data_IF_360417586458
#
_entry.id   IF_360417586458
#
_cell.length_a   1.000
_cell.length_b   1.000
_cell.length_c   1.000
_cell.angle_alpha   90.00
_cell.angle_beta   90.00
_cell.angle_gamma   90.00
#
_symmetry.space_group_name_H-M   'P 1'
#
loop_
_entity.id
_entity.type
_entity.pdbx_description
1 polymer ?
#
# COMPACT_ATOMS: atom_id res chain seq x y z
N UNK A 1 -13.00 22.68 30.20
CA UNK A 1 -12.47 21.57 30.24
C UNK A 1 -12.33 20.38 29.67
N UNK A 2 -12.18 19.81 28.59
CA UNK A 2 -13.00 18.56 27.81
C UNK A 2 -13.51 17.36 29.28
N UNK A 3 -14.76 17.29 28.82
CA UNK A 3 -14.64 16.19 29.36
C UNK A 3 -14.03 14.75 29.11
N UNK A 4 -13.30 14.17 29.92
CA UNK A 4 -13.15 12.89 29.98
C UNK A 4 -13.89 11.49 29.80
N UNK A 5 -14.44 11.49 28.53
CA UNK A 5 -15.19 10.52 28.16
C UNK A 5 -14.68 9.23 29.42
N UNK A 6 -15.70 8.54 29.92
CA UNK A 6 -15.11 7.26 31.01
C UNK A 6 -15.13 6.06 29.92
N UNK A 7 -14.41 5.18 30.15
CA UNK A 7 -14.36 3.98 28.97
C UNK A 7 -15.96 3.42 29.05
N UNK A 8 -15.89 3.09 27.85
CA UNK A 8 -17.65 2.13 28.22
C UNK A 8 -17.82 1.21 28.50
N UNK A 9 -18.57 0.35 29.44
CA UNK A 9 -18.80 -0.61 29.86
C UNK A 9 -18.67 -1.65 29.18
N UNK A 10 -19.00 -3.21 29.02
CA UNK A 10 -18.43 -4.20 28.34
C UNK A 10 -20.31 -3.99 27.77
N UNK A 11 -21.49 -3.91 28.88
CA UNK A 11 -22.84 -4.13 28.30
C UNK A 11 -22.81 -2.88 27.27
N UNK A 12 -22.62 -1.65 27.39
CA UNK A 12 -22.84 -0.90 26.23
C UNK A 12 -22.38 -0.96 24.91
N UNK A 13 -20.52 -1.78 25.27
CA UNK A 13 -20.09 -2.12 24.13
C UNK A 13 -21.08 -3.05 23.24
N UNK A 14 -21.43 -3.74 24.05
CA UNK A 14 -22.46 -4.67 23.11
C UNK A 14 -23.49 -4.50 22.62
N UNK A 15 -24.61 -3.51 23.65
CA UNK A 15 -25.74 -3.06 22.72
C UNK A 15 -25.12 -2.45 21.49
N UNK A 16 -23.80 -1.59 21.52
CA UNK A 16 -23.49 -0.68 20.17
C UNK A 16 -23.02 -1.45 18.93
N UNK A 17 -22.69 -2.79 19.38
CA UNK A 17 -21.85 -3.63 18.38
C UNK A 17 -23.18 -4.19 17.17
N UNK A 18 -22.66 -3.68 15.75
CA UNK A 18 -23.61 -4.67 15.17
C UNK A 18 -23.07 -5.88 14.64
N UNK A 19 -22.28 -6.55 14.93
CA UNK A 19 -21.65 -8.00 14.95
C UNK A 19 -20.97 -7.69 13.53
N UNK A 20 -20.65 -6.37 12.60
CA UNK A 20 -20.22 -7.01 11.57
C UNK A 20 -18.52 -5.75 11.25
N UNK A 21 -18.18 -6.96 11.48
CA UNK A 21 -16.21 -6.74 10.93
C UNK A 21 -16.40 -5.59 9.87
N UNK A 22 -15.14 -4.68 10.62
CA UNK A 22 -14.58 -3.43 9.49
C UNK A 22 -12.92 -4.16 9.35
N UNK A 23 -12.75 -4.27 8.06
CA UNK A 23 -11.15 -4.88 7.73
C UNK A 23 -11.02 -3.90 6.44
N UNK A 24 -10.07 -3.20 6.83
CA UNK A 24 -9.06 -2.51 5.60
C UNK A 24 -7.99 -1.63 6.01
N UNK A 25 -7.71 -0.71 5.11
CA UNK A 25 -6.29 0.38 4.74
C UNK A 25 -7.39 1.37 5.20
N UNK A 26 -5.86 2.10 6.53
CA UNK A 26 -6.27 3.13 7.53
C UNK A 26 -5.96 4.09 6.27
N UNK A 27 -6.65 5.14 6.20
CA UNK A 27 -6.49 6.40 5.84
C UNK A 27 -6.60 7.95 6.87
N UNK A 28 -5.46 8.17 7.49
CA UNK A 28 -5.81 9.49 8.51
C UNK A 28 -6.19 11.04 7.34
N UNK A 29 -6.93 11.12 7.83
CA UNK A 29 -6.99 12.94 7.21
C UNK A 29 -6.79 14.21 8.20
N UNK A 30 -6.25 15.25 7.77
CA UNK A 30 -5.55 16.23 8.08
C UNK A 30 -6.16 16.72 9.54
N UNK A 31 -7.15 16.93 9.45
CA UNK A 31 -8.21 16.92 10.52
C UNK A 31 -7.74 15.69 12.06
N UNK A 32 -7.51 14.60 12.29
CA UNK A 32 -7.19 13.68 12.96
C UNK A 32 -8.21 12.94 12.86
N UNK A 33 -9.07 12.75 12.33
CA UNK A 33 -10.20 11.47 11.96
C UNK A 33 -9.50 10.96 11.33
N UNK A 34 -10.43 9.27 10.55
CA UNK A 34 -9.67 8.61 9.68
C UNK A 34 -10.88 7.98 9.15
N UNK A 35 -10.44 7.23 8.04
CA UNK A 35 -11.32 6.13 7.47
C UNK A 35 -10.53 4.67 7.22
N UNK A 36 -11.29 3.83 7.83
CA UNK A 36 -10.93 2.72 6.95
C UNK A 36 -11.15 2.36 5.56
N UNK A 37 -10.99 2.24 4.47
CA UNK A 37 -10.87 1.77 3.00
C UNK A 37 -10.86 0.47 2.60
N UNK A 38 -11.95 0.13 2.20
CA UNK A 38 -12.73 -0.78 2.21
C UNK A 38 -12.07 -1.49 1.12
N UNK A 39 -12.29 -1.05 0.20
CA UNK A 39 -11.73 -1.18 -1.02
C UNK A 39 -10.46 -0.90 -2.02
N UNK A 40 -9.68 -1.59 -2.25
CA UNK A 40 -8.27 -1.32 -3.42
C UNK A 40 -7.29 0.26 -2.75
N UNK A 41 -7.77 0.58 -1.75
CA UNK A 41 -6.80 1.84 -0.99
C UNK A 41 -7.82 3.32 -1.53
N UNK A 42 -8.64 3.00 -2.37
CA UNK A 42 -9.50 4.62 -2.32
C UNK A 42 -10.84 4.60 -2.20
N UNK A 43 -11.71 5.85 -1.80
CA UNK A 43 -12.78 6.46 -1.05
C UNK A 43 -13.69 5.05 -1.80
N UNK A 44 -14.69 4.69 -0.63
CA UNK A 44 -15.76 4.56 -1.21
C UNK A 44 -16.87 3.98 -0.28
N UNK A 45 -17.65 3.80 -0.36
CA UNK A 45 -19.22 3.91 0.08
C UNK A 45 -19.30 2.81 1.68
N UNK A 46 -19.06 1.93 1.38
CA UNK A 46 -18.38 1.13 2.03
C UNK A 46 -17.54 1.59 3.39
N UNK A 47 -16.69 2.66 3.37
CA UNK A 47 -16.02 2.90 3.97
C UNK A 47 -16.47 3.35 6.20
N UNK A 48 -14.96 3.42 6.71
CA UNK A 48 -15.53 2.97 8.34
C UNK A 48 -14.82 3.99 8.83
N UNK A 49 -15.68 5.50 9.74
CA UNK A 49 -15.20 6.25 10.79
C UNK A 49 -14.34 5.90 11.52
N UNK A 50 -13.03 6.15 11.44
CA UNK A 50 -12.32 6.06 12.63
C UNK A 50 -12.16 7.03 13.29
N UNK A 51 -12.43 7.28 14.91
CA UNK A 51 -12.51 8.91 15.73
C UNK A 51 -10.86 8.95 15.90
N UNK A 52 -10.75 10.28 15.94
CA UNK A 52 -9.50 10.71 16.47
C UNK A 52 -9.00 10.33 17.69
N UNK A 53 -9.88 9.72 19.10
CA UNK A 53 -9.25 9.01 20.19
C UNK A 53 -8.59 8.04 19.76
N UNK A 54 -9.71 6.87 18.70
CA UNK A 54 -8.96 5.91 18.83
C UNK A 54 -7.37 6.08 17.71
N UNK A 55 -7.41 6.82 16.99
CA UNK A 55 -6.30 6.96 16.11
C UNK A 55 -5.03 7.23 17.29
N UNK A 56 -5.40 8.47 18.31
CA UNK A 56 -4.42 8.70 19.48
C UNK A 56 -3.95 7.78 20.46
N UNK A 57 -5.24 6.95 20.81
CA UNK A 57 -4.48 5.77 21.64
C UNK A 57 -3.88 4.70 21.40
N UNK A 58 -4.36 4.80 20.29
CA UNK A 58 -3.76 3.06 19.42
C UNK A 58 -2.24 3.59 18.36
N UNK A 59 -1.82 4.96 18.21
CA UNK A 59 -1.12 5.01 17.81
C UNK A 59 -0.81 4.60 15.87
N UNK A 60 -2.24 4.72 15.86
CA UNK A 60 -2.84 4.35 14.31
C UNK A 60 -2.12 5.26 13.37
N UNK A 61 -1.76 4.74 11.89
CA UNK A 61 -1.21 5.92 10.82
C UNK A 61 -1.89 4.88 9.67
N UNK A 62 -1.51 6.10 8.86
CA UNK A 62 -2.04 5.74 7.25
C UNK A 62 -0.97 4.59 7.04
N UNK A 63 -1.89 3.56 6.04
CA UNK A 63 -1.31 2.80 5.64
C UNK A 63 -1.47 1.26 6.72
N UNK A 64 -1.68 1.61 8.03
CA UNK A 64 -2.57 0.70 9.01
C UNK A 64 -3.28 -0.46 8.59
N UNK A 65 -3.43 -1.77 8.17
CA UNK A 65 -4.54 -2.33 8.39
C UNK A 65 -5.12 -2.80 9.74
N UNK A 66 -6.35 -2.11 9.40
CA UNK A 66 -7.41 -2.00 11.20
C UNK A 66 -8.35 -2.79 10.57
N UNK A 67 -8.33 -4.30 11.69
CA UNK A 67 -9.92 -4.59 11.92
C UNK A 67 -10.46 -5.00 13.38
N UNK A 68 -11.62 -4.68 13.34
CA UNK A 68 -12.61 -4.28 14.50
C UNK A 68 -13.70 -4.41 13.91
N UNK A 69 -14.93 -4.11 14.91
CA UNK A 69 -16.39 -4.31 14.79
C UNK A 69 -16.91 -2.71 13.99
N UNK A 70 -17.91 -2.96 13.45
CA UNK A 70 -18.67 -1.69 13.31
C UNK A 70 -19.59 -1.36 14.24
N UNK A 71 -19.56 0.16 14.63
CA UNK A 71 -20.89 0.11 15.73
C UNK A 71 -22.01 0.30 15.14
N UNK A 72 -23.35 -0.05 15.39
CA UNK A 72 -24.53 0.39 14.70
C UNK A 72 -24.77 1.68 14.68
N UNK A 73 -25.21 1.25 12.76
CA UNK A 73 -25.43 3.40 12.39
C UNK A 73 -26.57 3.68 12.58
N UNK A 74 -26.24 5.07 13.48
CA UNK A 74 -27.38 6.24 13.92
C UNK A 74 -28.13 6.48 12.60
N UNK A 75 -29.25 6.82 12.41
CA UNK A 75 -30.00 7.76 11.72
C UNK A 75 -29.52 8.88 11.57
N UNK A 76 -28.95 9.11 9.92
CA UNK A 76 -28.34 9.98 9.72
C UNK A 76 -27.07 10.05 9.60
N UNK A 77 -26.45 9.64 9.86
CA UNK A 77 -24.78 9.20 9.46
C UNK A 77 -24.62 8.53 8.34
N UNK A 78 -24.03 9.00 7.02
CA UNK A 78 -22.87 8.75 6.33
C UNK A 78 -22.54 7.14 5.88
N UNK A 79 -21.82 7.17 6.92
CA UNK A 79 -20.53 6.34 6.82
C UNK A 79 -20.76 5.64 8.62
N UNK A 80 -20.50 4.16 8.47
CA UNK A 80 -20.51 3.25 9.66
C UNK A 80 -19.55 3.81 10.39
N UNK A 81 -19.57 4.22 11.77
CA UNK A 81 -18.11 4.19 12.71
C UNK A 81 -17.63 2.82 13.35
N UNK A 82 -16.40 3.14 13.52
CA UNK A 82 -15.45 1.71 13.95
C UNK A 82 -15.74 1.65 15.42
N UNK A 83 -16.15 0.68 16.48
CA UNK A 83 -16.99 0.42 17.46
C UNK A 83 -15.34 0.44 18.40
N UNK A 84 -14.46 -0.63 18.22
CA UNK A 84 -13.45 -1.14 18.62
C UNK A 84 -12.53 -1.68 17.84
N UNK A 85 -11.12 -2.02 17.82
CA UNK A 85 -10.07 -2.21 16.71
C UNK A 85 -9.41 -3.69 17.88
N UNK A 86 -9.71 -4.89 16.84
CA UNK A 86 -9.35 -6.15 17.23
C UNK A 86 -7.89 -6.44 17.13
N UNK A 87 -7.46 -6.21 15.99
CA UNK A 87 -6.31 -5.96 15.05
C UNK A 87 -5.63 -4.71 14.36
N UNK A 88 -4.09 -4.58 14.47
CA UNK A 88 -3.86 -3.80 13.50
C UNK A 88 -2.22 -4.28 13.12
N UNK A 89 -2.37 -4.46 11.86
CA UNK A 89 -1.24 -5.12 10.69
C UNK A 89 -1.53 -7.09 11.60
N UNK A 90 -2.84 -7.46 11.69
CA UNK A 90 -2.72 -8.47 12.24
C UNK A 90 -1.85 -8.72 14.06
N UNK A 91 -1.68 -7.22 13.80
CA UNK A 91 -1.12 -7.84 16.17
C UNK A 91 -2.12 -6.69 16.56
N UNK A 92 -1.86 -7.19 18.39
CA UNK A 92 -3.08 -7.14 19.08
C UNK A 92 -2.41 -5.28 18.99
N UNK A 93 -3.49 -4.33 19.70
CA UNK A 93 -3.65 -3.10 19.20
C UNK A 93 -2.46 -2.08 20.04
N UNK A 94 -2.73 -3.05 21.18
CA UNK A 94 -1.35 -2.46 22.02
C UNK A 94 -0.03 -2.93 21.72
N UNK A 95 0.49 -4.24 20.92
CA UNK A 95 1.76 -4.23 20.28
C UNK A 95 2.14 -3.41 19.32
N UNK A 96 1.05 -2.96 18.37
CA UNK A 96 1.15 -2.65 17.49
C UNK A 96 1.59 -0.81 17.62
N UNK A 97 1.02 -0.28 19.07
CA UNK A 97 1.36 1.39 19.18
C UNK A 97 2.43 1.22 19.61
N UNK A 98 3.56 0.27 19.67
CA UNK A 98 4.83 -0.04 20.19
C UNK A 98 5.99 0.28 19.34
N UNK A 99 5.14 -0.06 18.13
CA UNK A 99 6.26 0.14 17.09
C UNK A 99 7.42 0.87 16.57
N UNK A 100 8.46 0.90 16.33
CA UNK A 100 9.09 1.93 15.97
C UNK A 100 8.83 2.71 14.75
N UNK A 101 8.61 4.08 14.61
CA UNK A 101 8.31 5.26 13.42
C UNK A 101 9.32 4.64 12.02
N UNK A 102 8.89 4.71 11.20
CA UNK A 102 9.57 4.53 9.62
C UNK A 102 10.73 5.34 9.42
N UNK A 103 10.69 6.12 10.13
CA UNK A 103 11.66 7.77 10.08
C UNK A 103 12.70 7.65 11.21
N UNK A 104 12.35 6.53 12.31
CA UNK A 104 13.21 6.28 13.26
C UNK A 104 14.16 5.68 12.70
N UNK A 105 13.87 4.23 12.00
CA UNK A 105 14.56 2.94 11.59
C UNK A 105 15.72 3.84 10.52
N UNK A 106 17.49 3.00 11.24
CA UNK A 106 18.28 3.56 10.14
C UNK A 106 18.44 2.53 8.84
N UNK A 107 18.76 3.16 7.71
CA UNK A 107 19.31 3.01 6.80
C UNK A 107 20.15 2.08 6.32
N UNK A 108 20.43 1.21 5.94
CA UNK A 108 21.51 0.58 5.42
C UNK A 108 21.44 0.19 4.07
N UNK A 109 22.54 -0.31 3.40
CA UNK A 109 22.89 -1.05 1.79
C UNK A 109 22.64 -1.77 1.99
N UNK A 110 22.27 -3.00 1.06
CA UNK A 110 21.40 -3.77 0.65
C UNK A 110 22.75 -4.83 0.54
N UNK A 111 22.56 -5.27 1.25
CA UNK A 111 23.65 -5.84 1.83
C UNK A 111 23.22 -7.65 1.37
N UNK A 112 21.91 -8.00 1.83
CA UNK A 112 21.38 -9.38 1.87
C UNK A 112 21.13 -9.59 0.23
N UNK A 113 21.16 -10.48 -0.27
CA UNK A 113 21.00 -10.92 -1.66
C UNK A 113 19.32 -11.29 -1.78
N UNK A 114 18.94 -11.21 -2.78
CA UNK A 114 17.70 -11.62 -2.83
C UNK A 114 18.02 -12.42 -4.31
N UNK A 115 17.55 -14.14 -4.05
CA UNK A 115 18.01 -14.77 -5.34
C UNK A 115 17.02 -15.39 -6.04
N UNK A 116 16.85 -15.27 -7.22
CA UNK A 116 15.56 -14.82 -8.33
C UNK A 116 16.10 -16.52 -8.89
N UNK A 117 16.92 -16.93 -9.08
CA UNK A 117 17.05 -18.72 -9.95
C UNK A 117 16.28 -19.94 -8.82
N UNK A 118 15.19 -20.12 -9.77
CA UNK A 118 13.96 -21.14 -9.26
C UNK A 118 14.71 -22.58 -9.27
N UNK A 119 14.77 -22.76 -11.04
CA UNK A 119 15.14 -24.00 -11.67
C UNK A 119 16.24 -23.47 -13.10
N UNK A 120 16.90 -24.45 -12.97
CA UNK A 120 17.61 -24.33 -14.43
C UNK A 120 16.96 -23.90 -15.37
N UNK A 121 16.24 -24.13 -16.02
CA UNK A 121 14.90 -23.82 -17.12
C UNK A 121 14.74 -22.36 -17.10
N UNK A 122 14.39 -22.08 -16.15
CA UNK A 122 14.50 -20.17 -16.08
C UNK A 122 15.64 -19.20 -15.70
N UNK A 123 15.76 -19.19 -17.55
CA UNK A 123 17.19 -18.35 -17.75
C UNK A 123 17.12 -17.03 -17.57
N UNK A 124 15.92 -16.55 -17.87
CA UNK A 124 15.62 -15.07 -17.76
C UNK A 124 16.07 -14.55 -16.20
N UNK A 125 15.95 -15.16 -15.11
CA UNK A 125 16.00 -14.85 -13.84
C UNK A 125 17.64 -15.68 -13.43
N UNK A 126 17.63 -16.61 -13.91
CA UNK A 126 19.42 -16.50 -14.35
C UNK A 126 20.08 -15.61 -14.39
N UNK A 127 20.06 -15.25 -15.98
CA UNK A 127 20.56 -13.94 -16.34
C UNK A 127 20.77 -12.88 -15.02
N UNK A 128 19.42 -12.49 -14.49
CA UNK A 128 19.76 -11.38 -13.71
C UNK A 128 19.89 -11.84 -12.45
N UNK A 129 19.91 -12.86 -11.92
CA UNK A 129 20.79 -13.01 -11.35
C UNK A 129 22.78 -12.94 -11.09
N UNK A 130 23.03 -13.03 -12.37
CA UNK A 130 24.57 -13.05 -12.57
C UNK A 130 25.09 -11.84 -12.79
N UNK A 131 23.79 -10.98 -13.70
CA UNK A 131 23.97 -9.57 -14.48
C UNK A 131 23.81 -8.28 -13.73
N UNK A 132 22.37 -8.54 -13.08
CA UNK A 132 22.23 -7.42 -12.03
C UNK A 132 21.01 -7.75 -10.68
N UNK A 133 22.26 -8.42 -9.80
CA UNK A 133 21.48 -8.86 -8.85
C UNK A 133 21.23 -8.12 -8.15
N UNK A 134 20.02 -8.55 -7.24
CA UNK A 134 19.12 -7.42 -6.54
C UNK A 134 19.19 -8.28 -5.06
N UNK A 135 19.46 -6.86 -4.02
CA UNK A 135 19.30 -7.08 -3.00
C UNK A 135 18.27 -6.63 -1.87
N UNK A 136 17.86 -6.69 -0.57
CA UNK A 136 17.33 -6.24 0.04
C UNK A 136 17.23 -5.54 0.29
N UNK A 137 16.23 -4.03 -0.29
CA UNK A 137 16.05 -2.84 0.24
C UNK A 137 17.04 -1.87 -1.17
N UNK A 138 17.00 -2.88 -2.37
CA UNK A 138 17.58 -2.41 -3.11
C UNK A 138 16.62 -1.79 -4.44
N UNK A 139 16.84 -0.71 -5.27
CA UNK A 139 15.66 -0.08 -6.09
C UNK A 139 16.60 -0.47 -7.23
N UNK A 140 15.42 -1.15 -8.33
CA UNK A 140 15.55 -1.41 -9.27
C UNK A 140 14.94 -0.86 -10.48
N UNK A 141 15.45 -0.81 -11.44
CA UNK A 141 14.26 -0.38 -12.97
C UNK A 141 14.71 -1.16 -13.99
N UNK A 142 14.02 -1.92 -14.82
CA UNK A 142 13.68 -2.25 -15.53
C UNK A 142 13.17 -1.46 -16.58
N UNK A 143 14.13 -1.02 -17.73
CA UNK A 143 14.12 0.01 -18.53
C UNK A 143 14.23 -1.38 -20.33
N UNK A 144 13.18 -0.57 -20.50
CA UNK A 144 12.63 -1.61 -22.18
C UNK A 144 11.81 -0.81 -22.62
N UNK A 145 11.91 -0.89 -24.68
CA UNK A 145 10.60 -0.61 -24.95
C UNK A 145 9.19 -0.94 -24.93
N UNK A 146 8.39 -0.50 -25.34
CA UNK A 146 6.92 -1.33 -25.64
C UNK A 146 7.23 -2.37 -26.13
N UNK A 147 6.26 -3.14 -25.49
CA UNK A 147 6.37 -5.10 -26.00
C UNK A 147 6.95 -5.57 -25.87
N UNK A 148 8.03 -5.02 -25.34
CA UNK A 148 9.69 -6.16 -24.73
C UNK A 148 9.25 -6.79 -23.55
N UNK A 149 8.19 -7.54 -23.26
CA UNK A 149 8.58 -8.29 -22.31
C UNK A 149 8.38 -7.68 -20.67
N UNK A 150 8.09 -6.26 -20.56
CA UNK A 150 8.53 -6.00 -18.94
C UNK A 150 7.65 -6.70 -18.30
N UNK A 151 6.10 -6.71 -18.28
CA UNK A 151 5.24 -7.01 -17.60
C UNK A 151 5.48 -9.18 -17.42
N UNK A 152 6.06 -9.47 -18.07
CA UNK A 152 6.38 -10.92 -18.19
C UNK A 152 7.31 -11.20 -17.38
N UNK A 153 8.43 -10.40 -17.37
CA UNK A 153 9.96 -10.46 -17.13
C UNK A 153 9.40 -9.82 -15.08
N UNK A 154 8.70 -8.68 -14.58
CA UNK A 154 7.79 -8.55 -13.43
C UNK A 154 6.98 -10.06 -12.77
N UNK A 155 6.42 -10.70 -13.67
CA UNK A 155 5.57 -11.44 -13.53
C UNK A 155 6.55 -12.93 -12.99
N UNK A 156 8.07 -13.17 -13.83
CA UNK A 156 8.93 -13.86 -13.16
C UNK A 156 9.78 -13.74 -11.66
N UNK A 157 9.80 -12.40 -11.39
CA UNK A 157 10.39 -12.16 -10.61
C UNK A 157 9.62 -12.27 -9.23
N UNK A 158 8.46 -11.96 -9.68
CA UNK A 158 7.89 -11.88 -8.36
C UNK A 158 7.65 -13.15 -8.06
N UNK A 159 7.54 -13.97 -8.84
CA UNK A 159 6.96 -15.82 -8.66
C UNK A 159 8.49 -16.48 -8.09
N UNK A 160 9.21 -15.38 -9.01
CA UNK A 160 10.74 -16.18 -8.24
C UNK A 160 11.33 -15.74 -6.53
N UNK A 161 10.74 -14.60 -6.10
CA UNK A 161 10.65 -13.96 -4.99
C UNK A 161 9.74 -14.99 -3.79
N UNK A 162 8.44 -14.93 -4.42
CA UNK A 162 7.57 -16.01 -3.71
C UNK A 162 7.89 -17.17 -3.55
N UNK A 163 8.63 -17.85 -4.29
CA UNK A 163 9.30 -19.13 -4.08
C UNK A 163 10.05 -18.74 -3.39
N UNK A 164 11.30 -18.53 -3.54
CA UNK A 164 12.58 -18.21 -2.95
C UNK A 164 12.66 -17.49 -1.44
N UNK A 165 11.47 -16.43 -1.06
CA UNK A 165 11.57 -15.55 -0.13
C UNK A 165 9.77 -15.88 -0.01
N UNK A 166 9.38 -17.18 0.75
CA UNK A 166 7.60 -17.14 1.28
C UNK A 166 7.51 -15.97 2.19
N UNK A 167 8.37 -15.68 2.79
CA UNK A 167 8.17 -14.61 4.39
C UNK A 167 7.92 -12.90 3.77
N UNK A 168 8.50 -12.87 2.45
CA UNK A 168 8.40 -11.18 2.18
C UNK A 168 7.10 -10.90 1.67
N UNK A 169 6.81 -9.70 2.04
CA UNK A 169 5.54 -8.86 1.85
C UNK A 169 5.97 -8.34 0.31
N UNK A 170 4.72 -8.95 -0.73
CA UNK A 170 5.21 -8.35 -2.27
C UNK A 170 3.55 -7.38 -2.41
N UNK A 171 3.57 -6.02 -2.79
CA UNK A 171 3.17 -5.13 -3.05
C UNK A 171 2.93 -4.90 -4.76
N UNK A 172 2.15 -5.48 -5.15
CA UNK A 172 2.23 -5.15 -7.42
C UNK A 172 1.12 -4.18 -6.96
N UNK A 173 1.69 -2.82 -7.31
CA UNK A 173 1.32 -1.38 -7.99
C UNK A 173 1.02 -1.14 -9.27
N UNK A 174 -0.26 -1.14 -10.09
CA UNK A 174 -0.30 -1.19 -11.16
C UNK A 174 -1.06 0.36 -11.75
N UNK A 175 -0.62 1.00 -12.36
CA UNK A 175 -1.13 2.80 -12.57
C UNK A 175 -1.38 2.50 -13.88
N UNK A 176 -2.51 2.94 -14.83
CA UNK A 176 -3.06 3.71 -15.60
C UNK A 176 -3.03 2.07 -16.80
N UNK A 177 -3.45 0.75 -15.88
CA UNK A 177 -3.45 -0.14 -16.40
C UNK A 177 -4.75 -1.02 -17.02
N UNK A 178 -4.68 -1.61 -18.30
CA UNK A 178 -6.12 -2.30 -17.93
C UNK A 178 -6.78 -3.47 -17.46
N UNK A 179 -7.88 -3.43 -17.29
CA UNK A 179 -8.35 -4.30 -16.51
C UNK A 179 -8.34 -5.61 -16.42
N UNK A 180 -8.21 -6.31 -17.94
CA UNK A 180 -7.58 -7.70 -18.32
C UNK A 180 -6.44 -7.57 -18.03
N UNK A 181 -5.52 -6.63 -17.85
CA UNK A 181 -3.85 -6.87 -17.32
C UNK A 181 -3.83 -7.21 -15.69
N UNK A 182 -4.31 -6.25 -15.24
CA UNK A 182 -5.08 -6.53 -13.86
C UNK A 182 -5.06 -8.17 -13.37
N UNK A 183 -6.20 -8.45 -14.07
CA UNK A 183 -7.10 -9.56 -13.91
C UNK A 183 -5.39 -10.88 -13.83
N UNK A 184 -5.16 -10.90 -15.02
CA UNK A 184 -3.92 -11.58 -15.62
C UNK A 184 -2.79 -11.65 -14.44
N UNK A 185 -2.24 -10.45 -13.78
CA UNK A 185 -1.44 -10.18 -13.27
C UNK A 185 -2.14 -11.07 -11.26
N UNK A 186 -3.23 -10.98 -11.06
CA UNK A 186 -3.81 -11.52 -9.95
C UNK A 186 -3.75 -12.54 -9.89
N UNK A 187 -3.88 -13.43 -10.87
CA UNK A 187 -3.81 -14.33 -11.50
C UNK A 187 -2.40 -15.44 -11.34
N UNK A 188 -1.27 -14.47 -11.96
CA UNK A 188 -0.52 -15.03 -11.72
C UNK A 188 0.26 -15.21 -10.84
N UNK A 189 0.17 -14.46 -9.77
CA UNK A 189 0.80 -14.35 -8.69
C UNK A 189 -0.51 -14.17 -7.36
N UNK A 190 -0.63 -14.93 -7.12
CA UNK A 190 -1.34 -15.83 -6.22
C UNK A 190 -0.82 -15.79 -4.93
N UNK A 191 -1.10 -15.26 -3.88
CA UNK A 191 -0.43 -15.39 -2.48
C UNK A 191 -0.73 -14.83 -1.34
N UNK A 192 -0.53 -15.11 0.01
CA UNK A 192 -0.67 -14.91 1.34
C UNK A 192 -0.42 -13.64 1.55
N UNK A 193 1.22 -13.48 1.08
CA UNK A 193 1.43 -12.22 1.34
C UNK A 193 1.76 -11.30 0.25
N UNK A 194 0.61 -11.70 -0.63
CA UNK A 194 0.72 -10.68 -1.80
C UNK A 194 -0.63 -9.90 -1.90
N UNK A 195 -0.26 -8.48 -1.79
CA UNK A 195 -1.10 -7.49 -2.32
C UNK A 195 -0.92 -7.02 -3.99
N UNK A 196 -2.07 -7.22 -5.13
CA UNK A 196 -2.28 -6.44 -5.70
C UNK A 196 -3.00 -5.47 -6.06
N UNK A 197 -2.82 -3.73 -6.06
CA UNK A 197 -3.10 -3.00 -6.04
C UNK A 197 -3.20 -2.27 -7.02
N UNK A 198 -4.11 -1.78 -7.61
CA UNK A 198 -4.04 -0.91 -9.36
C UNK A 198 -5.20 0.31 -9.35
N UNK A 199 -5.04 0.86 -10.28
CA UNK A 199 -5.65 2.10 -10.61
C UNK A 199 -6.02 2.15 -12.60
N UNK A 200 -6.91 1.56 -12.91
CA UNK A 200 -7.36 1.64 -14.33
C UNK A 200 -7.10 2.57 -14.87
N UNK A 201 -6.73 2.49 -16.19
CA UNK A 201 -6.96 4.17 -16.91
C UNK A 201 -8.21 4.23 -17.41
N UNK A 202 -9.22 4.15 -16.91
CA UNK A 202 -10.06 4.70 -17.09
C UNK A 202 -10.69 5.93 -15.73
N UNK A 203 -9.73 5.16 -14.66
CA UNK A 203 -9.64 6.50 -13.19
C UNK A 203 -9.28 7.39 -13.68
N UNK A 204 -9.73 8.63 -12.31
CA UNK A 204 -9.25 9.87 -12.58
C UNK A 204 -7.33 10.06 -12.20
N UNK A 205 -6.52 10.94 -12.89
CA UNK A 205 -5.33 10.98 -12.40
C UNK A 205 -4.96 11.19 -10.95
N UNK A 206 -5.76 11.76 -10.29
CA UNK A 206 -5.88 11.99 -8.89
C UNK A 206 -5.98 10.28 -8.00
N UNK A 207 -6.63 9.61 -8.74
CA UNK A 207 -7.11 8.19 -8.21
C UNK A 207 -5.34 7.63 -8.11
N UNK A 208 -4.73 7.72 -9.44
CA UNK A 208 -3.50 7.13 -9.42
C UNK A 208 -2.37 7.46 -8.43
N UNK A 209 -2.16 8.92 -8.20
CA UNK A 209 -1.67 9.63 -7.38
C UNK A 209 -1.97 8.85 -5.96
N UNK A 210 -3.05 8.93 -5.11
CA UNK A 210 -3.70 8.49 -4.17
C UNK A 210 -3.27 7.22 -3.75
N UNK A 211 -3.63 6.30 -4.85
CA UNK A 211 -3.10 4.69 -4.54
C UNK A 211 -1.62 4.93 -4.16
N UNK A 212 -0.91 5.31 -5.64
CA UNK A 212 0.55 5.34 -4.70
C UNK A 212 0.96 5.73 -3.53
N UNK A 213 0.14 6.96 -2.73
CA UNK A 213 0.90 7.35 -1.52
C UNK A 213 0.01 6.11 -0.55
N UNK A 214 -0.41 5.67 -0.55
CA UNK A 214 -0.87 4.51 0.07
C UNK A 214 -0.15 3.60 0.12
N UNK A 215 0.01 2.89 -1.03
CA UNK A 215 1.06 1.51 -1.23
C UNK A 215 2.38 1.93 -0.58
N UNK A 216 2.97 3.06 -0.78
CA UNK A 216 4.17 3.53 0.08
C UNK A 216 4.09 4.04 1.55
N UNK A 217 2.79 4.31 2.36
CA UNK A 217 2.60 4.46 3.93
C UNK A 217 1.98 2.60 4.19
N UNK A 218 1.70 2.03 2.97
CA UNK A 218 1.11 0.71 3.52
C UNK A 218 2.53 -0.38 3.86
N UNK A 219 3.76 0.24 2.92
CA UNK A 219 4.96 -0.72 2.61
C UNK A 219 5.97 -0.33 4.04
N UNK A 220 5.72 1.09 4.57
CA UNK A 220 6.05 1.36 5.54
C UNK A 220 5.58 0.71 6.79
N UNK A 221 4.29 0.73 7.05
CA UNK A 221 3.64 -0.01 8.51
C UNK A 221 4.09 -1.26 8.73
N UNK A 222 4.32 -2.01 7.18
CA UNK A 222 4.96 -3.55 7.25
C UNK A 222 6.50 -3.42 7.46
N UNK A 223 7.53 -2.43 7.14
CA UNK A 223 8.78 -2.62 8.11
C UNK A 223 8.72 -1.95 9.23
N UNK A 224 7.46 -1.44 9.56
CA UNK A 224 7.63 -0.92 11.33
C UNK A 224 7.69 -2.20 12.06
N UNK A 225 6.69 -3.41 11.34
CA UNK A 225 6.73 -4.71 12.28
C UNK A 225 7.63 -5.68 11.96
N UNK A 226 9.50 -4.91 11.23
CA UNK A 226 9.87 -6.21 10.65
C UNK A 226 9.81 -6.94 9.84
N UNK A 227 8.73 -6.41 8.79
CA UNK A 227 8.62 -7.20 7.05
C UNK A 227 9.48 -6.86 6.43
N UNK A 228 10.15 -8.02 5.82
CA UNK A 228 10.86 -7.28 4.28
C UNK A 228 9.97 -7.05 3.19
N UNK A 229 9.62 -6.08 2.43
CA UNK A 229 8.70 -5.75 1.47
C UNK A 229 9.40 -5.65 0.14
N UNK A 230 8.35 -6.19 -1.21
CA UNK A 230 9.19 -5.88 -2.43
C UNK A 230 7.68 -4.83 -2.80
N UNK A 231 8.36 -3.90 -3.99
CA UNK A 231 7.30 -3.25 -4.49
C UNK A 231 7.15 -3.51 -5.78
N UNK A 232 6.69 -3.65 -6.53
CA UNK A 232 6.31 -3.83 -7.88
C UNK A 232 5.61 -2.92 -8.77
N UNK A 233 6.02 -1.79 -9.68
CA UNK A 233 5.73 -1.17 -9.99
C UNK A 233 5.51 -1.14 -11.31
N UNK A 234 4.18 -1.10 -11.80
CA UNK A 234 3.87 -1.13 -13.59
C UNK A 234 2.91 -0.12 -13.91
N UNK A 235 3.07 1.15 -14.16
CA UNK A 235 4.71 2.02 -14.09
C UNK A 235 4.98 2.94 -13.76
N UNK A 236 6.30 3.31 -13.57
CA UNK A 236 6.72 4.73 -12.94
C UNK A 236 6.73 6.05 -14.34
N UNK A 237 6.49 5.35 -15.48
CA UNK A 237 6.21 6.24 -16.64
C UNK A 237 4.87 7.03 -16.51
N UNK A 238 3.49 5.65 -16.40
CA UNK A 238 2.61 6.38 -15.97
C UNK A 238 2.25 7.34 -14.80
N UNK A 239 2.97 6.97 -14.01
CA UNK A 239 2.93 7.16 -12.35
C UNK A 239 2.81 8.78 -12.51
N UNK A 240 4.49 9.10 -13.44
CA UNK A 240 4.54 10.08 -13.60
C UNK A 240 4.03 11.28 -14.83
N UNK A 241 3.25 10.75 -15.75
CA UNK A 241 2.39 11.34 -16.21
C UNK A 241 0.72 11.63 -15.45
N UNK A 242 0.17 10.57 -14.30
CA UNK A 242 -0.51 10.96 -13.80
C UNK A 242 -0.10 12.62 -12.62
N UNK A 243 0.80 11.89 -12.14
CA UNK A 243 1.79 13.55 -11.66
C UNK A 243 1.49 14.80 -12.26
N UNK A 244 2.20 15.15 -13.78
CA UNK A 244 2.13 15.84 -14.20
C UNK A 244 0.91 16.59 -15.20
N UNK A 245 -0.47 15.89 -14.49
CA UNK A 245 -1.83 15.81 -14.72
C UNK A 245 -2.42 17.09 -13.84
N UNK A 246 -1.93 16.55 -12.30
CA UNK A 246 -2.35 17.19 -11.26
C UNK A 246 -1.69 18.02 -10.55
N UNK A 247 -0.38 18.01 -10.37
CA UNK A 247 0.63 19.01 -10.25
C UNK A 247 0.32 20.54 -10.90
N UNK A 248 0.40 21.94 -10.11
CA UNK A 248 0.12 22.66 -11.04
C UNK A 248 1.55 23.34 -11.65
N UNK A 249 1.78 23.59 -12.96
CA UNK A 249 2.55 23.97 -13.79
C UNK A 249 3.72 24.69 -13.22
N UNK A 250 4.58 24.02 -13.50
CA UNK A 250 5.83 24.97 -13.47
C UNK A 250 6.67 26.57 -13.98
N UNK A 251 6.00 26.25 -15.06
CA UNK A 251 6.09 26.73 -16.82
C UNK A 251 7.22 26.90 -16.79
N UNK A 252 7.85 25.64 -16.79
CA UNK A 252 9.01 24.78 -17.58
C UNK A 252 8.60 23.57 -18.21
N UNK A 253 9.12 23.13 -19.20
CA UNK A 253 8.98 21.92 -19.93
C UNK A 253 10.12 21.06 -20.14
N UNK A 254 10.32 19.80 -19.59
CA UNK A 254 11.64 18.82 -19.63
C UNK A 254 10.76 18.34 -21.54
N UNK A 255 12.26 17.22 -22.10
CA UNK A 255 11.29 16.76 -23.03
C UNK A 255 10.68 15.23 -22.73
N UNK A 256 9.31 15.54 -23.75
CA UNK A 256 8.66 14.38 -23.32
C UNK A 256 7.55 15.44 -23.01
N UNK A 257 7.50 16.52 -22.46
CA UNK A 257 5.77 17.20 -22.69
C UNK A 257 5.80 17.11 -21.16
N UNK A 258 6.97 16.37 -20.65
CA UNK A 258 6.75 16.51 -18.79
C UNK A 258 7.27 17.70 -17.88
N UNK A 259 6.38 18.36 -16.95
CA UNK A 259 7.05 19.34 -15.79
C UNK A 259 7.66 18.44 -14.71
N UNK A 260 8.82 19.17 -14.59
CA UNK A 260 9.81 19.15 -13.29
C UNK A 260 9.55 18.87 -11.97
N UNK A 261 7.93 19.57 -11.67
CA UNK A 261 7.29 19.83 -10.79
C UNK A 261 6.99 17.93 -10.72
N UNK A 262 6.04 17.69 -11.88
CA UNK A 262 5.91 16.18 -11.48
C UNK A 262 6.38 15.12 -11.45
N UNK A 263 8.07 15.36 -11.62
CA UNK A 263 8.97 14.64 -11.38
C UNK A 263 8.93 14.10 -9.97
N UNK A 264 8.66 15.18 -8.99
CA UNK A 264 9.51 14.96 -7.61
C UNK A 264 8.71 14.03 -6.72
N UNK A 265 7.29 13.48 -6.76
CA UNK A 265 7.15 12.68 -5.83
C UNK A 265 6.82 11.40 -6.91
N UNK A 266 7.18 11.18 -8.32
CA UNK A 266 7.54 9.78 -8.81
C UNK A 266 8.74 9.28 -8.55
N UNK A 267 9.79 10.32 -8.28
CA UNK A 267 11.37 10.41 -7.90
C UNK A 267 11.83 9.92 -6.47
N UNK A 268 10.50 10.17 -5.27
CA UNK A 268 10.83 9.96 -3.75
C UNK A 268 9.85 8.78 -3.65
N UNK A 269 8.65 8.17 -4.54
CA UNK A 269 7.74 7.11 -4.53
C UNK A 269 9.13 5.94 -5.36
N UNK A 270 10.02 6.23 -5.71
CA UNK A 270 11.10 5.49 -6.23
C UNK A 270 12.59 5.62 -5.32
#
# INVERSE_FOLDING_TARGET
MPRQQEPLSAQEVADLDSGIEANGILEVMPDGFGFIRCENFLPGDNDVYVAPSQIRRFNLKTGDIVCGNKRIKSQGEKFSALLYISTVNGYPPYEASRRKAFEDLTPIFPNERLRLETTPKETAMRIMDLISPVGKGQRGMIVAQPKAGKTTLMKKVANAVKHNNPDMHMIILLIDERPEEVTDIKEAIEGDNVEVIYSTFDELPEHHKRVSEMVIERAKRLVEHGKDVMILLDSITRLARAYNLVVPPSGRTLSGGLDPAALHMPKRFF
#
